data_IF_955579307983
#
_entry.id   IF_955579307983
#
_cell.length_a   1.000
_cell.length_b   1.000
_cell.length_c   1.000
_cell.angle_alpha   90.00
_cell.angle_beta   90.00
_cell.angle_gamma   90.00
#
_symmetry.space_group_name_H-M   'P 1'
#
loop_
_entity.id
_entity.type
_entity.pdbx_description
1 polymer ?
#
# COMPACT_ATOMS: atom_id res chain seq x y z
N UNK A 1 25.41 1.90 -9.28
CA UNK A 1 24.27 1.47 -8.00
C UNK A 1 23.46 0.35 -8.56
N UNK A 2 22.75 -0.34 -8.54
CA UNK A 2 21.50 -1.64 -8.92
C UNK A 2 20.84 -1.84 -7.88
N UNK A 3 19.78 -1.13 -7.81
CA UNK A 3 18.38 -1.62 -7.12
C UNK A 3 17.69 -2.91 -7.94
N UNK A 4 17.58 -3.62 -7.10
CA UNK A 4 16.30 -5.05 -7.37
C UNK A 4 15.35 -5.15 -6.05
N UNK A 5 14.66 -5.36 -6.46
CA UNK A 5 13.45 -5.14 -5.21
C UNK A 5 12.29 -6.74 -5.63
N UNK A 6 12.44 -7.26 -4.35
CA UNK A 6 12.05 -8.55 -4.48
C UNK A 6 10.59 -8.47 -4.51
N UNK A 7 9.65 -9.15 -4.86
CA UNK A 7 8.23 -8.70 -4.77
C UNK A 7 7.07 -10.39 -4.85
N UNK A 8 6.30 -9.97 -4.23
CA UNK A 8 5.00 -10.88 -4.18
C UNK A 8 4.10 -9.63 -5.08
N UNK A 9 3.24 -10.40 -6.20
CA UNK A 9 2.66 -9.36 -7.61
C UNK A 9 1.34 -8.78 -6.81
N UNK A 10 0.66 -9.02 -6.19
CA UNK A 10 -0.10 -8.32 -4.89
C UNK A 10 -0.07 -7.82 -3.67
N UNK A 11 1.41 -7.97 -3.41
CA UNK A 11 2.13 -7.07 -2.61
C UNK A 11 1.61 -5.42 -2.03
N UNK A 12 1.05 -4.94 -1.17
CA UNK A 12 0.61 -3.64 -0.85
C UNK A 12 2.17 -3.34 -0.77
N UNK A 13 2.95 -3.69 0.20
CA UNK A 13 4.41 -3.15 1.35
C UNK A 13 4.86 -2.98 -0.01
N UNK A 14 5.04 -4.18 -1.10
CA UNK A 14 6.20 -3.68 -2.46
C UNK A 14 5.93 -2.52 -2.86
N UNK A 15 4.31 -2.62 -3.64
CA UNK A 15 4.15 -1.40 -4.24
C UNK A 15 4.12 0.17 -3.65
N UNK A 16 4.25 0.43 -1.84
CA UNK A 16 5.17 1.58 -1.75
C UNK A 16 6.15 1.53 -2.08
N UNK A 17 7.24 1.03 -2.45
CA UNK A 17 8.57 0.98 -3.11
C UNK A 17 8.62 1.24 -4.41
N UNK A 18 7.96 0.82 -4.66
CA UNK A 18 7.94 1.09 -6.23
C UNK A 18 7.17 2.38 -6.72
N UNK A 19 6.34 2.64 -5.79
CA UNK A 19 5.66 3.99 -6.00
C UNK A 19 6.36 5.40 -5.77
N UNK A 20 7.46 4.77 -4.74
CA UNK A 20 8.44 5.79 -3.99
C UNK A 20 9.18 5.89 -4.88
N UNK A 21 10.10 4.67 -6.17
CA UNK A 21 11.14 4.77 -6.78
C UNK A 21 10.63 5.51 -8.24
N UNK A 22 9.41 5.59 -8.44
CA UNK A 22 8.80 6.41 -9.69
C UNK A 22 8.37 7.34 -9.35
N UNK A 23 8.63 7.85 -8.27
CA UNK A 23 8.21 9.10 -8.25
C UNK A 23 9.75 10.16 -7.93
N UNK A 24 10.45 9.29 -7.60
CA UNK A 24 12.14 9.36 -7.58
C UNK A 24 12.83 9.29 -8.70
N UNK A 25 12.08 8.81 -10.23
CA UNK A 25 12.80 8.34 -11.24
C UNK A 25 13.79 7.41 -11.18
N UNK A 26 13.76 6.57 -10.33
CA UNK A 26 15.02 5.65 -9.67
C UNK A 26 14.69 4.37 -10.35
N UNK A 27 15.68 3.84 -12.12
CA UNK A 27 15.87 2.51 -12.37
C UNK A 27 15.86 1.62 -11.12
N UNK A 28 15.04 0.63 -11.10
CA UNK A 28 14.73 -0.19 -10.41
C UNK A 28 14.19 -2.15 -11.62
N UNK A 29 14.74 -3.33 -10.81
CA UNK A 29 14.36 -4.39 -11.38
C UNK A 29 13.26 -4.67 -10.31
N UNK A 30 12.08 -5.83 -10.52
CA UNK A 30 11.50 -6.44 -9.69
C UNK A 30 11.66 -7.94 -10.00
N UNK A 31 12.01 -8.82 -8.80
CA UNK A 31 12.22 -10.04 -8.93
C UNK A 31 10.41 -10.70 -8.08
N UNK A 32 9.68 -11.40 -8.61
CA UNK A 32 8.60 -12.09 -8.40
C UNK A 32 8.63 -13.07 -7.97
N UNK A 33 8.28 -13.96 -6.33
CA UNK A 33 8.77 -14.70 -5.98
C UNK A 33 7.34 -15.37 -5.45
N UNK A 34 6.79 -16.44 -5.54
CA UNK A 34 5.62 -17.52 -4.98
C UNK A 34 6.49 -17.79 -3.81
N UNK A 35 5.49 -17.13 -3.36
CA UNK A 35 5.31 -17.11 -1.24
C UNK A 35 4.94 -18.45 -0.53
N UNK A 36 4.12 -19.30 -1.29
CA UNK A 36 3.72 -20.42 -1.03
C UNK A 36 4.45 -21.51 -1.20
N UNK A 37 5.52 -21.78 -2.28
CA UNK A 37 6.61 -22.17 -3.13
C UNK A 37 7.94 -21.21 -2.96
N UNK A 38 8.74 -21.01 -1.97
CA UNK A 38 9.75 -19.77 -1.80
C UNK A 38 10.70 -20.61 -2.39
N UNK A 39 11.42 -19.71 -3.44
CA UNK A 39 12.98 -20.21 -3.63
C UNK A 39 13.43 -20.21 -2.63
N UNK A 40 14.94 -21.18 -2.44
CA UNK A 40 16.52 -20.99 -1.41
C UNK A 40 16.55 -19.67 -1.53
N UNK A 41 17.20 -19.15 -2.17
CA UNK A 41 17.78 -17.74 -2.42
C UNK A 41 17.23 -16.67 -1.53
N UNK A 42 15.80 -16.74 -1.80
CA UNK A 42 14.87 -15.87 -1.20
C UNK A 42 14.91 -15.96 0.43
N UNK A 43 14.69 -17.62 1.07
CA UNK A 43 14.33 -17.67 2.56
C UNK A 43 15.46 -17.78 2.80
N UNK A 44 16.91 -17.77 1.84
CA UNK A 44 18.54 -17.20 2.70
C UNK A 44 18.65 -15.54 3.37
N UNK A 45 17.77 -14.38 2.46
CA UNK A 45 17.72 -13.30 2.88
C UNK A 45 16.69 -12.70 2.99
N UNK A 46 15.40 -13.80 3.30
CA UNK A 46 14.08 -12.98 4.35
C UNK A 46 14.39 -13.51 5.77
N UNK A 47 14.64 -12.72 6.51
CA UNK A 47 14.44 -13.33 7.76
C UNK A 47 13.03 -13.67 8.40
N UNK A 48 12.70 -12.99 7.90
CA UNK A 48 11.03 -13.21 8.09
C UNK A 48 9.70 -13.82 7.10
N UNK A 49 10.73 -14.41 5.87
CA UNK A 49 10.13 -15.03 4.91
C UNK A 49 8.53 -14.45 4.32
N UNK A 50 9.27 -12.63 3.85
CA UNK A 50 8.13 -11.81 3.67
C UNK A 50 9.06 -10.68 2.82
N UNK A 51 7.96 -10.53 1.67
CA UNK A 51 8.41 -9.17 1.17
C UNK A 51 7.79 -8.01 1.53
N UNK A 52 8.16 -6.39 1.03
CA UNK A 52 9.54 -6.41 0.18
C UNK A 52 10.62 -6.33 0.65
N UNK A 53 11.72 -7.07 0.07
CA UNK A 53 13.09 -6.93 0.31
C UNK A 53 13.73 -5.98 -0.92
N UNK A 54 14.59 -4.77 -0.22
CA UNK A 54 15.45 -4.38 -1.49
C UNK A 54 16.69 -4.97 -1.47
N UNK A 55 17.49 -4.70 -2.50
CA UNK A 55 18.45 -5.55 -2.46
C UNK A 55 19.44 -4.38 -3.51
N UNK A 56 20.56 -3.75 -2.63
CA UNK A 56 21.51 -2.90 -2.61
C UNK A 56 22.91 -3.25 -2.74
N UNK A 57 23.88 -3.44 -3.35
CA UNK A 57 24.94 -3.86 -3.40
C UNK A 57 25.85 -4.71 -2.49
N UNK A 58 24.51 -5.42 -2.45
CA UNK A 58 25.00 -7.38 -2.30
C UNK A 58 24.38 -7.08 -0.75
N UNK A 59 23.99 -5.97 0.08
CA UNK A 59 23.06 -6.00 1.00
C UNK A 59 20.96 -6.23 0.88
N UNK A 60 20.60 -6.55 1.79
CA UNK A 60 19.25 -6.72 2.06
C UNK A 60 18.83 -5.42 2.99
N UNK A 61 17.98 -4.84 2.81
CA UNK A 61 16.69 -4.15 3.63
C UNK A 61 15.51 -4.43 3.15
N UNK A 62 14.95 -4.78 4.93
CA UNK A 62 13.72 -5.05 4.92
C UNK A 62 12.81 -4.20 5.80
N UNK A 63 11.57 -4.70 5.71
CA UNK A 63 10.52 -3.69 6.16
C UNK A 63 10.26 -2.37 5.23
N UNK A 64 8.83 -2.19 5.08
CA UNK A 64 8.27 -1.25 3.87
C UNK A 64 8.52 -0.04 4.22
N UNK A 65 8.25 0.35 5.61
CA UNK A 65 8.93 1.70 5.89
C UNK A 65 10.59 2.05 5.84
N UNK A 66 11.23 0.97 6.40
CA UNK A 66 12.27 1.04 6.67
C UNK A 66 13.22 1.34 5.17
N UNK A 67 12.50 0.81 4.18
CA UNK A 67 12.99 0.70 2.77
C UNK A 67 12.29 2.30 2.15
N UNK A 68 11.16 2.83 2.61
CA UNK A 68 10.75 3.91 1.74
C UNK A 68 11.85 4.85 2.53
N UNK A 69 12.14 5.18 3.72
CA UNK A 69 13.19 6.01 4.33
C UNK A 69 14.70 5.41 3.69
N UNK A 70 15.12 4.72 3.44
CA UNK A 70 16.29 4.70 3.17
C UNK A 70 16.40 4.85 1.36
N UNK A 71 15.65 5.11 0.60
CA UNK A 71 15.11 5.55 -0.57
C UNK A 71 14.94 7.15 -0.75
N UNK A 72 14.36 7.61 -0.04
CA UNK A 72 14.38 9.04 0.55
C UNK A 72 15.51 9.70 0.68
N UNK A 73 16.26 8.85 1.99
CA UNK A 73 17.43 9.67 2.45
C UNK A 73 19.04 9.76 1.09
N UNK A 74 18.74 8.47 0.05
CA UNK A 74 19.95 8.23 -0.96
C UNK A 74 19.53 8.83 -2.12
N UNK A 75 18.08 9.08 -2.81
CA UNK A 75 17.53 9.67 -3.83
C UNK A 75 16.79 11.03 -3.36
N UNK A 76 17.08 11.79 -4.39
CA UNK A 76 16.82 13.06 -4.59
C UNK A 76 15.52 13.15 -5.67
N UNK A 77 14.01 14.16 -5.56
CA UNK A 77 14.32 14.99 -4.34
C UNK A 77 13.30 14.08 -3.29
N UNK A 78 13.34 15.51 -1.59
CA UNK A 78 12.82 14.30 -0.38
C UNK A 78 11.62 14.37 -0.73
N UNK A 79 10.95 13.15 0.03
CA UNK A 79 9.15 12.92 -0.04
C UNK A 79 9.33 13.84 1.63
N UNK A 80 9.75 13.25 2.37
CA UNK A 80 9.73 13.79 3.59
C UNK A 80 10.14 14.93 3.91
N UNK A 81 9.02 15.69 4.98
CA UNK A 81 9.67 16.93 5.31
C UNK A 81 10.91 16.96 5.66
N UNK A 82 11.69 18.31 5.83
CA UNK A 82 13.02 18.54 6.42
C UNK A 82 13.09 18.30 7.93
N UNK A 83 12.20 19.42 8.79
CA UNK A 83 11.44 19.42 9.93
C UNK A 83 11.32 17.55 10.63
N UNK A 84 12.40 17.83 11.74
CA UNK A 84 12.57 16.63 12.19
C UNK A 84 11.23 16.15 13.01
N UNK A 85 10.47 16.65 13.44
CA UNK A 85 9.12 16.21 14.42
C UNK A 85 8.16 16.55 13.12
N UNK A 86 7.85 17.40 12.13
CA UNK A 86 6.83 16.58 10.70
C UNK A 86 7.06 15.48 10.16
N UNK A 87 8.74 15.12 10.18
CA UNK A 87 9.40 13.65 9.68
C UNK A 87 8.72 12.80 10.34
N UNK A 88 9.16 13.24 12.06
CA UNK A 88 8.76 11.93 12.61
C UNK A 88 6.89 11.64 12.71
N UNK A 89 5.83 12.89 12.56
CA UNK A 89 4.56 12.76 12.04
C UNK A 89 4.15 11.86 11.30
N UNK A 90 4.94 12.34 10.22
CA UNK A 90 4.79 11.45 8.33
C UNK A 90 4.83 9.74 8.89
N UNK A 91 6.34 9.73 9.43
CA UNK A 91 6.93 8.26 10.09
C UNK A 91 5.80 7.48 10.98
N UNK A 92 5.05 7.76 11.81
CA UNK A 92 4.12 7.70 12.32
C UNK A 92 2.81 7.42 11.60
N UNK A 93 2.22 8.17 10.77
CA UNK A 93 1.38 8.00 9.61
C UNK A 93 1.29 6.91 8.86
N UNK A 94 2.52 6.59 8.41
CA UNK A 94 3.24 5.66 7.60
C UNK A 94 2.68 3.93 8.29
N UNK A 95 3.27 3.97 9.68
CA UNK A 95 2.90 2.45 10.36
C UNK A 95 0.81 2.47 10.01
N UNK A 96 0.42 4.24 10.57
CA UNK A 96 -0.97 3.90 10.96
C UNK A 96 -1.37 3.25 9.61
N UNK A 97 -0.99 3.72 7.94
CA UNK A 97 -1.45 2.92 7.11
C UNK A 97 -1.17 2.07 6.88
N UNK A 98 0.04 1.28 7.88
CA UNK A 98 0.34 -0.36 7.81
C UNK A 98 -0.85 -1.33 8.44
N UNK A 99 -1.47 -0.08 9.49
CA UNK A 99 -2.37 -1.11 10.10
C UNK A 99 -3.75 -1.21 9.25
N UNK A 100 -3.96 0.26 9.29
CA UNK A 100 -5.23 0.23 7.63
C UNK A 100 -5.01 -0.88 6.73
N UNK A 101 -4.00 -1.20 5.92
CA UNK A 101 -3.63 -2.23 4.72
C UNK A 101 -3.90 -3.76 5.70
N UNK A 102 -3.94 -3.83 7.42
CA UNK A 102 -4.27 -5.21 7.54
C UNK A 102 -5.85 -5.30 7.96
N UNK A 103 -5.84 -4.08 8.16
CA UNK A 103 -7.63 -4.01 8.68
C UNK A 103 -8.19 -4.22 7.05
N UNK A 104 -7.88 -3.53 5.77
CA UNK A 104 -8.50 -3.87 4.56
C UNK A 104 -8.25 -5.10 4.04
N UNK A 105 -6.74 -6.02 4.74
CA UNK A 105 -7.00 -7.27 4.49
C UNK A 105 -7.87 -8.05 5.23
N UNK A 106 -7.96 -7.91 5.98
CA UNK A 106 -9.01 -8.93 7.31
C UNK A 106 -10.27 -8.55 6.08
N UNK A 107 -10.81 -7.49 5.98
CA UNK A 107 -11.82 -7.25 4.74
C UNK A 107 -12.31 -8.20 4.16
N UNK A 108 -11.10 -7.78 3.21
CA UNK A 108 -11.41 -9.09 1.96
C UNK A 108 -11.29 -10.51 2.33
N UNK A 109 -10.86 -11.26 3.88
CA UNK A 109 -10.99 -12.53 4.09
C UNK A 109 -11.89 -12.55 4.57
N UNK A 110 -13.06 -11.85 5.08
CA UNK A 110 -14.48 -12.15 5.53
C UNK A 110 -15.16 -12.91 4.64
N UNK A 111 -15.63 -13.86 5.38
CA UNK A 111 -16.12 -15.36 4.79
C UNK A 111 -17.32 -14.98 4.77
N UNK A 112 -17.98 -14.25 5.46
CA UNK A 112 -19.61 -13.89 5.60
C UNK A 112 -20.40 -12.58 5.66
N UNK A 113 -20.92 -12.39 5.22
CA UNK A 113 -21.89 -10.50 6.05
C UNK A 113 -21.61 -9.95 7.39
N UNK A 114 -21.59 -10.83 8.45
CA UNK A 114 -21.52 -10.33 9.96
C UNK A 114 -20.02 -10.02 9.98
N UNK A 115 -19.49 -10.95 9.40
CA UNK A 115 -17.94 -10.81 9.50
C UNK A 115 -17.35 -9.38 8.68
N UNK A 116 -18.06 -9.18 7.08
CA UNK A 116 -17.94 -8.32 6.66
C UNK A 116 -18.14 -6.97 7.26
N UNK A 117 -19.39 -6.66 7.95
CA UNK A 117 -19.97 -5.77 8.34
C UNK A 117 -18.72 -4.93 9.45
N UNK A 118 -18.82 -5.81 10.51
CA UNK A 118 -18.06 -6.04 11.58
C UNK A 118 -16.12 -5.20 11.17
N UNK A 119 -15.59 -6.04 10.22
CA UNK A 119 -14.53 -5.36 9.48
C UNK A 119 -14.52 -4.03 8.73
N UNK A 120 -16.00 -3.75 7.94
CA UNK A 120 -16.08 -2.90 7.48
C UNK A 120 -16.21 -1.26 8.37
N UNK A 121 -16.77 -1.69 9.19
CA UNK A 121 -16.91 -0.87 10.94
C UNK A 121 -15.86 -0.62 11.58
N UNK A 122 -14.84 -1.39 11.37
CA UNK A 122 -13.53 -1.04 12.15
C UNK A 122 -12.81 -0.54 11.18
N UNK A 123 -12.49 -0.97 9.83
CA UNK A 123 -11.95 -0.14 9.02
C UNK A 123 -12.51 1.52 8.53
N UNK A 124 -13.71 1.88 8.78
CA UNK A 124 -14.54 3.16 9.05
C UNK A 124 -13.48 4.01 9.89
N UNK A 125 -14.52 3.34 11.38
CA UNK A 125 -13.76 4.28 12.62
C UNK A 125 -12.62 4.40 12.30
N UNK A 126 -11.39 3.98 11.00
CA UNK A 126 -9.82 4.00 11.75
C UNK A 126 -9.45 4.91 10.26
N UNK A 127 -10.53 4.84 9.33
CA UNK A 127 -10.45 5.96 7.92
C UNK A 127 -10.82 7.16 8.81
N UNK A 128 -11.63 7.14 9.21
CA UNK A 128 -12.34 8.92 10.04
C UNK A 128 -11.19 9.53 11.12
N UNK A 129 -10.06 9.14 11.26
CA UNK A 129 -9.04 9.90 11.73
C UNK A 129 -7.67 10.29 11.20
N UNK A 130 -8.05 9.89 9.41
CA UNK A 130 -7.32 10.84 8.31
C UNK A 130 -7.61 12.47 8.31
N UNK A 131 -9.32 12.65 9.14
CA UNK A 131 -9.25 13.59 8.59
C UNK A 131 -8.71 15.22 9.21
N UNK A 132 -8.26 14.70 10.42
CA UNK A 132 -7.71 15.88 11.05
C UNK A 132 -6.64 16.41 10.44
N UNK A 133 -5.65 15.26 10.18
CA UNK A 133 -3.78 15.36 9.41
C UNK A 133 -3.63 15.97 7.92
N UNK A 134 -5.32 15.73 7.10
CA UNK A 134 -5.45 15.89 6.06
C UNK A 134 -5.67 17.72 5.95
N UNK A 135 -6.45 17.92 6.88
CA UNK A 135 -7.08 19.24 7.12
C UNK A 135 -5.83 20.13 7.52
N UNK A 136 -4.76 19.59 8.57
CA UNK A 136 -4.18 20.33 8.85
C UNK A 136 -2.80 20.64 7.60
N UNK A 137 -2.88 20.00 6.78
CA UNK A 137 -2.13 19.87 5.68
C UNK A 137 -0.63 19.02 5.87
N UNK A 138 -0.68 17.94 6.78
CA UNK A 138 0.33 17.29 7.16
C UNK A 138 1.14 16.60 5.91
N UNK A 139 -0.40 15.73 5.03
CA UNK A 139 -0.10 15.33 3.66
C UNK A 139 -0.95 15.82 3.16
N UNK A 140 -1.01 14.68 2.03
CA UNK A 140 -2.73 14.62 1.06
C UNK A 140 -2.44 16.11 0.17
N UNK A 141 -1.61 16.78 0.09
CA UNK A 141 -0.95 18.30 -0.92
C UNK A 141 -1.15 17.50 -2.44
N UNK A 142 -1.91 17.99 -3.24
CA UNK A 142 -2.16 17.74 -4.38
C UNK A 142 -0.85 18.36 -5.22
N UNK A 143 0.09 19.42 -4.77
CA UNK A 143 1.24 19.28 -5.79
C UNK A 143 2.15 18.97 -4.78
N UNK A 144 2.47 18.48 -3.93
CA UNK A 144 3.78 17.77 -3.09
C UNK A 144 3.21 16.17 -2.65
N UNK A 145 3.73 15.60 -3.31
CA UNK A 145 3.87 14.11 -3.27
C UNK A 145 4.50 13.79 -1.97
N UNK A 146 4.59 12.93 -1.30
CA UNK A 146 5.51 12.16 0.45
C UNK A 146 4.94 11.46 0.30
N UNK A 147 6.24 11.11 1.07
CA UNK A 147 6.43 9.02 1.53
C UNK A 147 5.00 8.59 2.18
N UNK A 148 4.18 8.89 2.79
CA UNK A 148 2.76 8.83 3.28
C UNK A 148 1.58 8.78 2.19
N UNK A 149 1.86 9.55 1.32
CA UNK A 149 0.67 9.18 0.14
C UNK A 149 1.32 8.21 -1.01
N UNK A 150 2.81 7.43 -0.85
CA UNK A 150 3.11 6.81 -1.00
C UNK A 150 2.52 5.30 -0.80
N UNK A 151 2.78 5.28 0.83
CA UNK A 151 2.36 4.08 1.69
C UNK A 151 0.73 4.37 2.22
N UNK A 152 -0.17 5.03 1.13
CA UNK A 152 -1.91 4.86 0.77
C UNK A 152 -2.33 5.08 -0.04
N UNK A 153 -1.33 4.77 -0.91
CA UNK A 153 -2.26 4.76 -2.13
C UNK A 153 -2.62 3.09 -2.73
N UNK A 154 -1.71 1.92 -2.17
CA UNK A 154 -1.78 0.69 -2.18
C UNK A 154 -3.31 0.06 -1.72
N UNK A 155 -3.69 0.68 -0.63
CA UNK A 155 -4.70 1.06 0.14
C UNK A 155 -5.96 1.21 -0.67
N UNK A 156 -5.69 2.49 -0.92
CA UNK A 156 -6.96 3.35 -2.09
C UNK A 156 -7.43 2.61 -3.01
N UNK A 157 -6.25 2.30 -3.98
CA UNK A 157 -6.76 0.82 -4.63
C UNK A 157 -6.95 -0.17 -4.56
N UNK A 158 -6.81 -0.75 -3.77
CA UNK A 158 -7.66 -2.26 -3.32
C UNK A 158 -9.13 -2.13 -2.92
N UNK A 159 -9.27 -0.40 -1.91
CA UNK A 159 -10.89 -0.03 -1.45
C UNK A 159 -11.59 -0.17 -2.93
N UNK A 160 -10.78 0.74 -3.95
CA UNK A 160 -11.82 1.19 -5.50
C UNK A 160 -12.14 -0.24 -5.34
N UNK A 161 -11.19 -1.03 -6.20
CA UNK A 161 -11.85 -2.14 -6.64
C UNK A 161 -12.70 -3.21 -5.57
N UNK A 162 -12.57 -3.11 -4.29
CA UNK A 162 -13.81 -3.95 -3.55
C UNK A 162 -14.96 -3.13 -3.46
N UNK A 163 -15.09 -1.53 -3.92
CA UNK A 163 -16.06 -0.58 -3.92
C UNK A 163 -17.02 -1.32 -5.18
N UNK A 164 -15.99 -2.03 -6.08
CA UNK A 164 -16.62 -2.32 -7.23
C UNK A 164 -17.83 -3.93 -7.20
N UNK A 165 -17.03 -4.32 -6.15
CA UNK A 165 -18.32 -5.67 -6.02
C UNK A 165 -19.06 -5.42 -4.73
N UNK A 166 -19.04 -4.22 -3.82
CA UNK A 166 -19.75 -3.93 -2.54
C UNK A 166 -19.60 -2.18 -2.54
N UNK A 167 -20.71 -2.22 -2.62
CA UNK A 167 -20.82 -0.13 -2.69
C UNK A 167 -20.88 0.56 -1.12
N UNK A 168 -21.15 -0.15 -0.02
CA UNK A 168 -20.41 -0.01 0.98
C UNK A 168 -19.15 0.09 1.79
N UNK A 169 -18.63 -0.33 0.47
CA UNK A 169 -16.93 -0.53 0.76
C UNK A 169 -16.41 1.54 0.61
N UNK A 170 -16.87 1.93 -0.58
CA UNK A 170 -17.04 3.04 -1.31
C UNK A 170 -16.89 4.37 -0.09
N UNK A 171 -18.52 3.79 1.10
CA UNK A 171 -19.02 4.93 1.74
C UNK A 171 -17.59 4.40 3.56
N UNK A 172 -16.75 3.84 3.12
CA UNK A 172 -16.25 3.50 4.41
C UNK A 172 -14.96 4.90 5.19
N UNK A 173 -14.62 5.86 3.94
CA UNK A 173 -13.90 6.82 4.21
C UNK A 173 -14.76 8.13 3.95
N UNK A 174 -14.24 9.36 4.94
CA UNK A 174 -14.72 10.38 4.63
C UNK A 174 -14.39 11.00 3.32
N UNK A 175 -15.67 12.20 2.86
CA UNK A 175 -15.27 12.82 1.62
C UNK A 175 -13.95 13.36 1.79
N UNK A 176 -13.30 14.46 2.44
CA UNK A 176 -11.62 14.51 2.02
C UNK A 176 -10.50 13.56 1.98
N UNK A 177 -11.20 12.26 2.77
CA UNK A 177 -10.38 11.18 2.42
C UNK A 177 -10.58 10.54 0.94
N UNK A 178 -11.85 10.79 0.62
CA UNK A 178 -11.93 10.32 -0.73
C UNK A 178 -11.42 11.63 -2.35
N UNK A 179 -11.43 12.32 -1.84
CA UNK A 179 -10.87 13.49 -2.83
C UNK A 179 -9.17 13.19 -2.50
N UNK A 180 -8.80 12.72 -1.26
CA UNK A 180 -7.29 12.45 -1.15
C UNK A 180 -7.26 11.16 -2.26
N UNK A 181 -7.75 10.18 -1.92
CA UNK A 181 -7.33 8.86 -2.93
C UNK A 181 -7.86 9.01 -4.28
N UNK A 182 -8.68 9.85 -4.69
CA UNK A 182 -9.24 9.81 -6.14
C UNK A 182 -7.59 10.50 -6.84
N UNK A 183 -6.81 11.90 -6.29
CA UNK A 183 -6.25 12.68 -6.45
C UNK A 183 -4.96 11.78 -6.47
N UNK A 184 -4.40 10.53 -5.71
CA UNK A 184 -3.48 9.34 -5.76
C UNK A 184 -3.96 8.23 -7.10
N UNK A 185 -4.77 7.74 -6.60
CA UNK A 185 -4.75 6.54 -7.66
C UNK A 185 -4.81 7.59 -9.17
N UNK A 186 -4.93 9.08 -9.43
CA UNK A 186 -4.98 9.45 -11.33
C UNK A 186 -3.48 9.78 -11.01
N UNK A 187 -2.37 9.45 -10.38
CA UNK A 187 -0.70 9.75 -10.60
C UNK A 187 -0.28 8.26 -11.37
N UNK A 188 0.35 8.96 -12.69
CA UNK A 188 1.17 7.51 -13.48
C UNK A 188 1.71 6.98 -12.32
N UNK A 189 2.74 7.49 -11.36
CA UNK A 189 3.44 6.70 -10.50
C UNK A 189 3.04 4.97 -10.10
N UNK A 190 1.28 5.80 -9.24
CA UNK A 190 0.47 5.06 -8.75
C UNK A 190 -0.20 3.88 -9.74
N UNK A 191 -0.25 4.13 -10.88
CA UNK A 191 -1.11 3.45 -11.71
C UNK A 191 -0.10 2.45 -12.26
N UNK A 192 0.84 3.10 -12.77
CA UNK A 192 2.07 2.05 -12.86
C UNK A 192 2.50 1.06 -11.84
N UNK A 193 2.22 1.26 -11.08
CA UNK A 193 3.23 0.31 -10.13
C UNK A 193 3.08 -0.79 -9.62
N UNK A 194 1.85 -1.01 -10.34
CA UNK A 194 1.48 -2.80 -10.19
C UNK A 194 1.31 -2.43 -11.98
N UNK A 195 1.26 -4.43 -12.10
CA UNK A 195 1.35 -5.47 -13.28
C UNK A 195 -0.42 -4.63 -14.22
N UNK A 196 -0.31 -4.75 -15.62
CA UNK A 196 -1.71 -3.77 -16.30
C UNK A 196 -2.58 -4.90 -15.59
N UNK A 197 -2.97 -6.37 -15.42
CA UNK A 197 -3.36 -7.22 -14.76
C UNK A 197 -4.34 -7.26 -13.52
N UNK A 198 -3.44 -6.26 -12.82
CA UNK A 198 -3.35 -6.24 -11.37
C UNK A 198 -4.95 -6.15 -10.95
N UNK A 199 -6.04 -5.47 -11.44
CA UNK A 199 -7.29 -5.92 -10.94
C UNK A 199 -7.66 -7.05 -11.00
N UNK A 200 -7.53 -7.68 -12.11
CA UNK A 200 -7.86 -8.91 -12.53
C UNK A 200 -7.16 -9.90 -11.79
N UNK A 201 -6.46 -9.89 -11.07
CA UNK A 201 -5.70 -10.91 -10.30
C UNK A 201 -5.67 -10.75 -8.68
N UNK A 202 -5.99 -9.22 -8.75
CA UNK A 202 -6.71 -9.36 -7.44
C UNK A 202 -8.38 -9.40 -6.97
N UNK A 203 -9.18 -9.56 -8.12
CA UNK A 203 -10.03 -10.18 -7.95
C UNK A 203 -10.44 -11.75 -8.22
N UNK A 204 -9.54 -12.53 -8.86
CA UNK A 204 -9.27 -14.03 -8.72
C UNK A 204 -9.03 -14.42 -7.08
N UNK A 205 -7.40 -13.84 -6.80
CA UNK A 205 -7.26 -13.66 -5.32
C UNK A 205 -8.26 -13.67 -4.35
N UNK A 206 -9.37 -12.52 -4.47
CA UNK A 206 -10.62 -12.53 -3.68
C UNK A 206 -11.47 -13.80 -3.81
N UNK A 207 -11.88 -13.97 -4.91
CA UNK A 207 -12.70 -15.28 -4.93
C UNK A 207 -12.00 -16.47 -4.31
N UNK A 208 -10.67 -16.82 -4.68
CA UNK A 208 -9.78 -17.78 -4.11
C UNK A 208 -9.87 -17.82 -2.90
N UNK A 209 -10.21 -16.79 -1.74
CA UNK A 209 -10.17 -17.12 -0.36
C UNK A 209 -11.69 -16.81 0.05
N UNK A 210 -13.01 -17.17 -0.73
CA UNK A 210 -13.92 -17.24 -0.40
C UNK A 210 -14.71 -16.56 -0.06
N UNK A 211 -14.36 -15.04 -0.48
CA UNK A 211 -14.55 -14.02 0.20
C UNK A 211 -15.97 -13.49 -0.02
N UNK A 212 -16.15 -12.99 0.76
CA UNK A 212 -18.35 -12.54 0.71
C UNK A 212 -18.44 -11.67 0.19
N UNK A 213 -16.99 -11.13 -0.50
CA UNK A 213 -17.15 -9.31 -1.58
C UNK A 213 -17.47 -9.87 -2.66
N UNK A 214 -17.50 -11.33 -3.19
CA UNK A 214 -17.70 -11.88 -4.52
C UNK A 214 -19.21 -12.90 -4.19
N UNK A 215 -19.83 -12.98 -3.36
CA UNK A 215 -20.73 -13.44 -3.12
C UNK A 215 -22.30 -12.98 -3.70
N UNK A 216 -22.32 -13.53 -4.63
CA UNK A 216 -24.00 -12.98 -5.34
C UNK A 216 -24.93 -13.25 -4.78
N UNK A 217 -24.94 -13.93 -3.73
CA UNK A 217 -26.43 -14.24 -2.48
C UNK A 217 -26.96 -12.89 -2.04
N UNK A 218 -27.96 -12.41 -2.88
CA UNK A 218 -29.19 -11.73 -2.44
C UNK A 218 -29.69 -9.95 -2.06
#
# INVERSE_FOLDING_TARGET
MSIRLVSFILCPFVQRAVITLREKGVAFELDYVDLDHPPSWFTQISPLGKVPLLRVDGETVFESSVILDYLDEVYTPRLHPENALKRARHKAWIEFGSELLRQQYALTLAGDRAEFSVRLDELTASMQRLQDPLQEGLFGDAERFSLVDAAYAPLFMRLAIQAELRSEVAACYPASVAVWADILLARPSVQDSVVPDFASRYLAFIRDKGSWLTNRAE
#
